data_IF_298356700040
#
_entry.id   IF_298356700040
#
_cell.length_a   1.000
_cell.length_b   1.000
_cell.length_c   1.000
_cell.angle_alpha   90.00
_cell.angle_beta   90.00
_cell.angle_gamma   90.00
#
_symmetry.space_group_name_H-M   'P 1'
#
loop_
_entity.id
_entity.type
_entity.pdbx_description
1 polymer ?
#
# COMPACT_ATOMS: atom_id res chain seq x y z
N UNK A 1 -6.31 16.55 -2.97
CA UNK A 1 -5.21 15.97 -2.98
C UNK A 1 -4.65 17.05 -2.69
N UNK A 2 -3.62 16.73 -1.21
CA UNK A 2 -2.43 17.79 -0.93
C UNK A 2 -1.45 18.24 -1.42
N UNK A 3 -1.64 18.58 -2.72
CA UNK A 3 -0.86 19.46 -3.99
C UNK A 3 0.30 18.09 -4.38
N UNK A 4 1.43 18.63 -4.35
CA UNK A 4 2.16 18.31 -5.06
C UNK A 4 3.32 17.26 -3.74
N UNK A 5 3.17 17.83 -2.40
CA UNK A 5 3.72 16.91 -1.84
C UNK A 5 3.95 15.28 -1.84
N UNK A 6 4.49 14.50 -1.06
CA UNK A 6 4.74 13.12 -1.31
C UNK A 6 4.59 13.03 0.45
N UNK A 7 4.03 11.72 0.44
CA UNK A 7 3.42 11.23 1.74
C UNK A 7 4.67 10.94 2.65
N UNK A 8 5.80 10.50 1.97
CA UNK A 8 7.62 10.40 2.62
C UNK A 8 7.61 9.14 3.77
N UNK A 9 8.02 8.76 4.48
CA UNK A 9 8.62 8.25 5.45
C UNK A 9 8.45 8.68 6.85
N UNK A 10 7.62 8.13 7.84
CA UNK A 10 7.63 8.46 9.21
C UNK A 10 7.96 7.82 10.01
N UNK A 11 8.64 8.27 10.72
CA UNK A 11 9.20 8.03 11.97
C UNK A 11 8.41 7.17 13.05
N UNK A 12 8.16 5.82 14.00
CA UNK A 12 7.44 5.64 14.74
C UNK A 12 7.42 6.74 16.03
N UNK A 13 6.49 7.18 16.56
CA UNK A 13 6.36 7.56 18.44
C UNK A 13 5.77 6.46 19.19
N UNK A 14 5.57 5.04 18.46
CA UNK A 14 4.73 3.87 19.54
C UNK A 14 5.62 2.83 18.82
N UNK A 15 7.01 2.27 19.35
CA UNK A 15 7.85 1.07 18.86
C UNK A 15 7.24 0.30 19.00
N UNK A 16 6.16 -0.11 20.08
CA UNK A 16 5.37 -1.27 20.45
C UNK A 16 4.30 -1.27 19.71
N UNK A 17 4.01 -0.17 19.00
CA UNK A 17 2.71 -0.52 17.92
C UNK A 17 2.48 -0.71 16.85
N UNK A 18 3.87 0.21 16.31
CA UNK A 18 4.39 0.65 14.80
C UNK A 18 5.58 0.72 14.81
N UNK A 19 6.26 0.25 13.51
CA UNK A 19 8.08 0.19 13.35
C UNK A 19 7.52 1.72 12.03
N UNK A 20 9.05 2.49 11.98
CA UNK A 20 8.71 3.66 10.74
C UNK A 20 7.97 2.50 9.73
N UNK A 21 7.09 3.93 8.93
CA UNK A 21 6.43 3.49 7.38
C UNK A 21 6.89 4.52 6.46
N UNK A 22 7.01 3.72 4.96
CA UNK A 22 6.99 3.99 4.25
C UNK A 22 5.37 3.44 3.44
N UNK A 23 4.36 4.21 3.46
CA UNK A 23 2.72 3.86 3.06
C UNK A 23 3.04 3.88 1.32
N UNK A 24 4.20 4.21 0.58
CA UNK A 24 3.86 4.37 -0.31
C UNK A 24 4.89 2.99 -1.24
N UNK A 25 5.59 2.58 -0.21
CA UNK A 25 6.35 1.23 -0.44
C UNK A 25 7.27 1.53 -1.60
N UNK A 26 8.41 2.35 -1.65
CA UNK A 26 8.90 2.96 -2.36
C UNK A 26 8.71 3.80 -3.69
N UNK A 27 7.34 4.47 -3.53
CA UNK A 27 7.11 4.91 -4.56
C UNK A 27 6.70 6.40 -4.34
N UNK A 28 6.26 7.37 -5.38
CA UNK A 28 5.93 8.29 -5.21
C UNK A 28 3.92 7.97 -5.01
N UNK A 29 3.55 8.77 -3.63
CA UNK A 29 2.95 8.42 -2.79
C UNK A 29 2.17 9.86 -2.31
N UNK A 30 1.19 10.46 -2.50
CA UNK A 30 0.49 11.39 -1.88
C UNK A 30 -0.70 11.64 -0.74
N UNK A 31 -1.18 12.58 -0.62
CA UNK A 31 -2.26 12.27 0.37
C UNK A 31 -3.43 12.92 -1.00
N UNK A 32 -4.98 12.07 -0.73
CA UNK A 32 -6.14 12.22 -1.25
C UNK A 32 -7.20 12.40 0.14
N UNK A 33 -8.60 12.68 -0.45
CA UNK A 33 -9.55 12.61 0.43
C UNK A 33 -9.41 11.23 1.14
N UNK A 34 -8.73 11.16 2.43
CA UNK A 34 -9.11 9.85 3.11
C UNK A 34 -8.21 8.05 2.19
N UNK A 35 -7.39 8.84 1.91
CA UNK A 35 -6.57 8.19 1.63
C UNK A 35 -4.62 8.34 0.70
N UNK A 36 -4.21 7.21 0.95
CA UNK A 36 -2.75 7.73 -0.28
C UNK A 36 -3.35 7.39 -1.54
N UNK A 37 -2.86 8.25 -2.44
CA UNK A 37 -2.79 7.89 -3.89
C UNK A 37 -1.37 7.40 -4.49
N UNK A 38 -1.53 6.45 -5.72
CA UNK A 38 -0.16 6.68 -6.22
C UNK A 38 -0.12 7.08 -7.74
N UNK A 39 0.53 8.01 -7.63
CA UNK A 39 0.59 8.77 -9.01
C UNK A 39 0.80 8.01 -10.22
N UNK A 40 2.16 7.33 -9.78
CA UNK A 40 3.01 6.76 -10.53
C UNK A 40 2.70 5.18 -10.71
N UNK A 41 1.92 4.60 -9.56
CA UNK A 41 1.77 3.12 -9.42
C UNK A 41 2.29 3.07 -8.54
N UNK A 42 2.90 1.76 -8.17
CA UNK A 42 3.67 0.92 -7.37
C UNK A 42 4.66 -0.43 -7.74
N UNK A 43 5.66 -0.50 -7.65
CA UNK A 43 6.61 -1.17 -8.04
C UNK A 43 6.04 -2.94 -8.63
N UNK A 44 4.98 -3.70 -7.61
CA UNK A 44 4.79 -4.71 -7.42
C UNK A 44 2.98 -4.28 -8.43
N UNK A 45 2.64 -3.76 -9.14
CA UNK A 45 1.75 -3.56 -10.23
C UNK A 45 0.57 -2.61 -10.51
N UNK A 46 0.66 -1.98 -9.17
CA UNK A 46 -0.56 -1.21 -8.98
C UNK A 46 -0.62 -0.20 -10.16
N UNK A 47 -1.28 0.01 -10.25
CA UNK A 47 -1.81 1.10 -11.75
C UNK A 47 -1.55 2.62 -11.11
N UNK A 48 -1.21 3.89 -12.43
CA UNK A 48 -1.23 4.81 -12.09
C UNK A 48 -2.15 5.44 -11.23
N UNK A 49 -2.98 6.19 -10.58
CA UNK A 49 -3.48 6.14 -9.87
C UNK A 49 -4.86 5.90 -8.79
N UNK A 50 -3.82 4.42 -8.67
CA UNK A 50 -4.65 3.91 -7.52
C UNK A 50 -4.72 4.07 -5.88
N UNK A 51 -5.51 3.81 -5.31
CA UNK A 51 -5.72 4.45 -3.66
C UNK A 51 -5.49 3.26 -2.70
N UNK A 52 -4.78 3.55 -1.53
CA UNK A 52 -4.68 2.59 -0.55
C UNK A 52 -4.87 2.99 0.50
N UNK A 53 -4.86 2.52 1.68
CA UNK A 53 -4.44 2.73 3.31
C UNK A 53 -4.03 1.72 4.01
N UNK A 54 -3.67 1.36 5.06
CA UNK A 54 -3.41 0.68 5.98
C UNK A 54 -3.58 1.09 7.60
N UNK A 55 -3.69 -0.51 8.38
CA UNK A 55 -4.62 -0.32 9.85
C UNK A 55 -3.45 -1.06 10.98
N UNK A 56 -3.41 -0.85 12.03
CA UNK A 56 -2.27 -0.95 12.86
C UNK A 56 -1.86 -2.97 12.81
N UNK A 57 -3.28 -3.47 12.97
CA UNK A 57 -2.58 -5.07 12.70
C UNK A 57 -2.56 -5.60 11.48
N UNK A 58 -1.15 -4.44 10.59
CA UNK A 58 -0.87 -5.05 9.79
C UNK A 58 -2.32 -5.20 8.31
N UNK A 59 -3.14 -4.63 8.39
CA UNK A 59 -4.48 -4.74 7.35
C UNK A 59 -4.26 -3.67 6.26
N UNK A 60 -4.12 -4.19 4.85
CA UNK A 60 -3.77 -3.18 4.10
C UNK A 60 -5.45 -3.28 2.97
N UNK A 61 -5.42 -2.14 2.32
CA UNK A 61 -6.52 -2.22 1.17
C UNK A 61 -5.86 -1.31 0.13
N UNK A 62 -6.18 -1.98 -0.96
CA UNK A 62 -6.36 -1.10 -2.36
C UNK A 62 -7.12 -0.98 -3.19
N UNK A 63 -7.93 0.11 -4.34
CA UNK A 63 -8.03 0.14 -5.58
C UNK A 63 -7.42 0.83 -6.24
N UNK A 64 -8.17 -0.17 -7.11
CA UNK A 64 -6.80 0.00 -8.73
C UNK A 64 -8.20 -0.50 -9.45
N UNK A 65 -8.68 1.32 -9.96
CA UNK A 65 -10.11 1.58 -11.11
C UNK A 65 -9.15 0.69 -12.71
N UNK A 66 -8.38 1.06 -12.78
CA UNK A 66 -7.66 1.26 -14.22
C UNK A 66 -7.55 -0.90 -14.64
N UNK A 67 -6.95 -1.70 -13.39
CA UNK A 67 -7.35 -3.07 -13.46
C UNK A 67 -8.64 -3.74 -13.16
N UNK A 68 -9.35 -2.60 -12.71
CA UNK A 68 -10.83 -3.41 -11.94
C UNK A 68 -10.47 -4.40 -10.50
N UNK A 69 -9.50 -4.13 -9.68
CA UNK A 69 -8.73 -4.66 -8.73
C UNK A 69 -8.98 -3.82 -7.32
N UNK A 70 -9.95 -4.42 -6.63
CA UNK A 70 -10.19 -4.16 -5.32
C UNK A 70 -9.67 -5.17 -4.24
N UNK A 71 -8.74 -4.76 -3.35
CA UNK A 71 -8.23 -5.91 -2.19
C UNK A 71 -8.35 -5.57 -0.83
N UNK A 72 -8.33 -6.60 -0.03
CA UNK A 72 -7.82 -6.46 1.01
C UNK A 72 -7.06 -7.64 2.15
N UNK A 73 -6.07 -7.17 2.52
CA UNK A 73 -5.12 -8.16 3.03
C UNK A 73 -5.16 -7.76 4.56
N UNK A 74 -5.65 -8.77 5.35
CA UNK A 74 -5.61 -8.37 6.80
C UNK A 74 -5.59 -9.57 8.07
N UNK A 75 -4.56 -8.91 8.32
CA UNK A 75 -3.43 -9.69 10.02
C UNK A 75 -3.90 -9.35 11.36
N UNK A 76 -3.41 -10.11 11.66
CA UNK A 76 -3.81 -9.79 13.68
C UNK A 76 -2.23 -9.61 14.13
N UNK A 77 -1.25 -9.00 13.40
CA UNK A 77 0.48 -8.72 13.54
C UNK A 77 0.73 -7.47 14.36
N UNK A 78 1.27 -7.28 15.22
CA UNK A 78 1.73 -6.52 15.52
C UNK A 78 3.51 -6.81 15.84
N UNK A 79 4.35 -5.36 15.58
CA UNK A 79 4.32 -4.04 15.29
C UNK A 79 3.56 -3.51 13.95
N UNK A 80 3.09 -2.74 14.02
CA UNK A 80 2.16 -2.16 12.39
C UNK A 80 3.80 -1.97 11.21
N UNK A 81 3.07 -2.24 10.14
CA UNK A 81 4.50 -2.52 9.68
C UNK A 81 5.25 -3.38 9.52
N UNK A 82 4.80 -4.57 9.66
CA UNK A 82 6.21 -5.97 10.20
C UNK A 82 6.54 -6.11 9.09
N UNK A 83 7.68 -6.52 8.56
CA UNK A 83 8.55 -7.07 7.66
C UNK A 83 8.00 -8.29 6.82
N UNK A 84 7.62 -9.33 7.76
CA UNK A 84 7.04 -10.24 7.48
C UNK A 84 5.19 -9.78 6.39
N UNK A 85 5.01 -9.32 6.94
CA UNK A 85 3.82 -8.85 6.32
C UNK A 85 3.51 -7.98 5.84
N UNK A 86 4.46 -6.99 5.73
CA UNK A 86 4.74 -6.30 4.04
C UNK A 86 5.42 -7.14 2.81
N UNK A 87 6.64 -8.03 3.10
CA UNK A 87 6.69 -8.88 2.50
C UNK A 87 5.72 -9.99 1.87
N UNK A 88 4.64 -10.27 2.80
CA UNK A 88 3.67 -10.78 2.12
C UNK A 88 2.64 -10.08 0.93
N UNK A 89 2.46 -8.84 1.57
CA UNK A 89 1.80 -7.61 0.97
C UNK A 89 2.41 -7.51 -0.87
N UNK A 90 3.59 -7.72 -0.90
CA UNK A 90 4.34 -7.06 -1.87
C UNK A 90 3.93 -8.47 -2.50
N UNK A 91 4.54 -9.43 -2.33
CA UNK A 91 4.20 -11.26 -2.85
C UNK A 91 2.97 -11.35 -3.71
N UNK A 92 1.62 -11.12 -3.04
CA UNK A 92 0.53 -11.06 -2.99
C UNK A 92 0.25 -9.58 -4.26
N UNK A 93 0.56 -8.98 -4.22
CA UNK A 93 0.22 -8.10 -5.12
C UNK A 93 1.00 -8.60 -6.51
N UNK A 94 2.42 -9.36 -6.73
CA UNK A 94 2.71 -9.52 -7.92
C UNK A 94 2.12 -10.63 -8.56
N UNK A 95 1.68 -11.19 -7.67
CA UNK A 95 1.22 -12.47 -8.22
C UNK A 95 -0.49 -12.14 -9.10
N UNK A 96 -0.59 -11.28 -7.97
CA UNK A 96 -2.22 -11.09 -8.33
C UNK A 96 -2.58 -10.09 -9.56
N UNK A 97 -1.61 -9.77 -10.02
CA UNK A 97 -1.51 -8.41 -11.45
C UNK A 97 -0.80 -9.59 -11.85
N UNK A 98 0.45 -10.44 -11.79
CA UNK A 98 0.74 -11.37 -13.23
C UNK A 98 -0.32 -12.65 -13.86
N UNK A 99 -1.44 -12.75 -12.55
CA UNK A 99 -2.40 -13.60 -13.23
C UNK A 99 -3.76 -12.52 -13.66
N UNK A 100 -3.57 -11.48 -14.13
CA UNK A 100 -4.49 -10.60 -14.61
C UNK A 100 -4.28 -9.92 -15.92
N UNK A 101 -3.14 -10.33 -16.17
CA UNK A 101 -2.65 -10.17 -17.04
C UNK A 101 -2.70 -11.14 -18.21
N UNK A 102 -2.84 -12.11 -18.13
CA UNK A 102 -2.59 -13.85 -18.80
C UNK A 102 -4.36 -13.86 -18.82
N UNK A 103 -5.03 -12.90 -18.51
CA UNK A 103 -6.53 -12.93 -18.90
C UNK A 103 -7.60 -12.29 -19.48
N UNK A 104 -6.80 -11.08 -20.16
CA UNK A 104 -7.00 -9.70 -20.85
C UNK A 104 -6.47 -10.48 -22.55
#
# INVERSE_FOLDING_TARGET
>A
QIGVLDAGVADTQMPNMSNPIDMAFGATGRWGLGFLLHPDGTPNGRAPGSASWGGIFNSYFWIDRTSDICVILATQILPFYDHETISVLQEFERVLYDVTEDHS
#
